data_IF_570528943230
#
_entry.id   IF_570528943230
#
_cell.length_a   1.000
_cell.length_b   1.000
_cell.length_c   1.000
_cell.angle_alpha   90.00
_cell.angle_beta   90.00
_cell.angle_gamma   90.00
#
_symmetry.space_group_name_H-M   'P 1'
#
loop_
_entity.id
_entity.type
_entity.pdbx_description
1 polymer ?
#
# COMPACT_ATOMS: atom_id res chain seq x y z
N UNK A 1 -8.31 6.54 -22.10
CA UNK A 1 -8.06 5.37 -21.20
C UNK A 1 -7.97 6.44 -20.48
N UNK A 2 -8.61 6.01 -19.20
CA UNK A 2 -8.54 6.65 -17.91
C UNK A 2 -7.15 6.25 -17.15
N UNK A 3 -6.38 7.16 -16.71
CA UNK A 3 -5.21 7.85 -16.15
C UNK A 3 -5.70 6.64 -14.80
N UNK A 4 -4.61 5.41 -14.48
CA UNK A 4 -5.04 4.56 -13.23
C UNK A 4 -4.93 5.16 -11.98
N UNK A 5 -5.62 5.06 -11.33
CA UNK A 5 -5.48 6.38 -9.93
C UNK A 5 -4.37 5.28 -9.38
N UNK A 6 -3.90 6.28 -8.91
CA UNK A 6 -2.47 5.49 -7.41
C UNK A 6 -2.74 6.38 -6.41
N UNK A 7 -3.19 5.63 -5.01
CA UNK A 7 -3.34 5.24 -3.80
C UNK A 7 -1.64 5.56 -3.22
N UNK A 8 -1.25 6.05 -2.55
CA UNK A 8 -0.49 5.95 -1.46
C UNK A 8 -1.02 5.77 0.04
N UNK A 9 -1.10 4.47 0.82
CA UNK A 9 -1.49 4.60 2.31
C UNK A 9 -0.38 4.81 3.40
N UNK A 10 -0.43 5.07 3.86
CA UNK A 10 0.48 5.39 5.27
C UNK A 10 -0.69 4.48 6.63
N UNK A 11 -0.09 3.63 7.03
CA UNK A 11 -0.70 3.05 8.18
C UNK A 11 0.21 2.29 9.01
N UNK A 12 -0.22 2.14 10.39
CA UNK A 12 0.66 1.39 11.46
C UNK A 12 -0.08 0.41 11.57
N UNK A 13 1.43 -0.91 11.82
CA UNK A 13 1.04 -2.08 12.31
C UNK A 13 2.07 -2.58 13.15
N UNK A 14 1.97 -3.19 13.97
CA UNK A 14 3.07 -3.72 15.23
C UNK A 14 3.96 -2.88 15.43
N UNK A 15 3.69 -1.67 15.41
CA UNK A 15 4.62 -0.11 16.04
C UNK A 15 5.44 0.11 14.79
N UNK A 16 5.50 -0.56 13.69
CA UNK A 16 5.87 0.12 12.26
C UNK A 16 5.04 1.21 11.82
N UNK A 17 6.03 2.00 11.05
CA UNK A 17 4.93 2.64 9.59
C UNK A 17 5.04 2.20 8.26
N UNK A 18 4.28 1.38 7.99
CA UNK A 18 3.93 0.83 6.58
C UNK A 18 3.29 2.00 5.62
N UNK A 19 4.31 2.60 4.71
CA UNK A 19 4.11 3.17 3.54
C UNK A 19 3.55 2.20 2.16
N UNK A 20 2.63 1.97 1.67
CA UNK A 20 2.10 0.80 0.54
C UNK A 20 1.81 1.77 -0.85
N UNK A 21 1.02 1.95 -1.78
CA UNK A 21 0.85 2.03 -3.06
C UNK A 21 -0.50 0.95 -3.46
N UNK A 22 -1.43 1.45 -3.79
CA UNK A 22 -3.02 0.86 -4.20
C UNK A 22 -3.17 1.04 -5.80
N UNK A 23 -4.37 0.76 -6.15
CA UNK A 23 -4.79 1.33 -7.51
C UNK A 23 -6.65 1.36 -7.11
N UNK A 24 -6.89 0.79 -6.22
CA UNK A 24 -8.26 1.14 -5.55
C UNK A 24 -7.68 1.00 -4.14
N UNK A 25 -9.04 2.13 -3.33
CA UNK A 25 -9.29 2.82 -1.70
C UNK A 25 -10.52 2.72 -2.06
N UNK A 26 -11.32 2.23 -1.08
CA UNK A 26 -12.64 2.53 -1.08
C UNK A 26 -13.11 2.27 0.32
N UNK A 27 -14.55 2.59 1.56
CA UNK A 27 -14.92 1.87 2.23
C UNK A 27 -15.92 0.47 2.27
N UNK A 28 -15.36 -0.27 2.33
CA UNK A 28 -15.65 -2.21 2.59
C UNK A 28 -17.16 -2.23 3.08
N UNK A 29 -17.13 -3.87 2.60
CA UNK A 29 -18.50 -4.11 3.50
C UNK A 29 -17.71 -4.72 4.59
N UNK A 30 -16.92 -4.34 5.59
CA UNK A 30 -16.60 -4.49 6.83
C UNK A 30 -16.77 -3.19 7.30
N UNK A 31 -17.57 -2.84 8.28
CA UNK A 31 -17.76 -1.23 8.99
C UNK A 31 -16.27 -1.29 9.88
N UNK A 32 -15.85 -0.23 9.94
CA UNK A 32 -14.70 -0.06 10.94
C UNK A 32 -13.39 -0.37 9.83
N UNK A 33 -13.27 -0.25 8.59
CA UNK A 33 -12.25 -0.77 7.87
C UNK A 33 -12.06 -0.05 6.05
N UNK A 34 -11.19 0.27 6.00
CA UNK A 34 -10.56 0.70 4.72
C UNK A 34 -10.51 -0.63 3.91
N UNK A 35 -10.79 -0.46 2.76
CA UNK A 35 -9.90 -1.66 1.60
C UNK A 35 -9.02 -1.35 0.65
N UNK A 36 -8.29 -1.70 0.18
CA UNK A 36 -7.23 -1.38 -0.33
C UNK A 36 -7.03 -2.63 -1.31
N UNK A 37 -7.54 -2.71 -2.15
CA UNK A 37 -6.51 -3.70 -3.62
C UNK A 37 -5.78 -3.24 -4.82
N UNK A 38 -5.18 -4.15 -5.41
CA UNK A 38 -4.42 -3.97 -6.40
C UNK A 38 -3.40 -3.28 -5.96
N UNK A 39 -2.76 -3.95 -5.04
CA UNK A 39 -1.35 -3.20 -4.63
C UNK A 39 -0.34 -3.29 -5.73
N UNK A 40 0.24 -2.06 -5.82
CA UNK A 40 1.15 -1.39 -6.60
C UNK A 40 2.84 -2.05 -6.34
N UNK A 41 3.58 -2.64 -6.44
CA UNK A 41 4.97 -2.98 -6.11
C UNK A 41 6.08 -1.96 -7.41
N UNK A 42 7.04 -1.74 -7.26
CA UNK A 42 8.02 -1.04 -8.55
C UNK A 42 8.27 -1.75 -9.34
N UNK A 43 8.72 -1.72 -10.68
CA UNK A 43 8.75 -2.20 -11.21
C UNK A 43 10.56 -2.36 -10.79
N UNK A 44 10.87 -3.76 -11.17
CA UNK A 44 12.66 -4.35 -10.89
C UNK A 44 14.02 -3.06 -11.45
N UNK A 45 14.05 -1.91 -11.06
CA UNK A 45 14.91 -0.39 -11.09
C UNK A 45 16.47 -1.61 -10.56
N UNK A 46 17.03 -1.91 -11.60
CA UNK A 46 18.13 -2.87 -11.66
C UNK A 46 19.22 -2.56 -10.59
N UNK A 47 19.24 -1.43 -9.60
CA UNK A 47 20.51 -0.75 -8.55
C UNK A 47 20.35 -0.93 -7.31
N UNK A 48 19.88 -2.14 -6.84
CA UNK A 48 19.80 -2.01 -4.91
C UNK A 48 18.38 -2.00 -4.58
N UNK A 49 17.68 -3.15 -4.26
CA UNK A 49 16.33 -3.41 -3.98
C UNK A 49 16.57 -2.68 -2.80
N UNK A 50 16.23 -1.94 -1.73
CA UNK A 50 15.89 -2.03 -0.29
C UNK A 50 15.20 -3.13 0.30
N UNK A 51 15.94 -3.29 1.11
CA UNK A 51 15.23 -4.94 1.99
C UNK A 51 13.92 -4.45 2.75
N UNK A 52 13.58 -3.21 2.89
CA UNK A 52 12.10 -3.00 3.71
C UNK A 52 10.89 -3.25 2.40
N UNK A 53 11.42 -2.81 0.89
CA UNK A 53 10.20 -2.83 -0.18
C UNK A 53 10.48 -4.44 -0.24
N UNK A 54 11.38 -5.26 -0.25
CA UNK A 54 11.53 -6.44 -0.27
C UNK A 54 10.49 -7.43 0.53
N UNK A 55 10.47 -7.34 1.63
CA UNK A 55 9.96 -7.65 3.22
C UNK A 55 8.31 -7.35 2.38
N UNK A 56 8.35 -5.66 2.65
CA UNK A 56 6.27 -5.46 1.90
C UNK A 56 6.11 -6.69 1.05
N UNK A 57 7.13 -6.31 -0.22
CA UNK A 57 6.21 -7.56 -1.29
C UNK A 57 6.33 -8.88 -1.09
N UNK A 58 7.06 -9.56 0.07
CA UNK A 58 6.80 -10.82 0.38
C UNK A 58 5.60 -10.96 1.15
N UNK A 59 5.37 -9.81 2.80
CA UNK A 59 4.46 -10.30 3.48
C UNK A 59 3.04 -10.12 2.65
N UNK A 60 3.02 -9.16 1.84
CA UNK A 60 1.77 -9.30 0.77
C UNK A 60 2.01 -10.02 -0.24
N UNK A 61 2.63 -10.86 -0.80
CA UNK A 61 2.47 -11.86 -1.52
C UNK A 61 1.41 -12.70 -1.75
N UNK A 62 0.80 -12.59 -2.45
CA UNK A 62 -0.64 -13.42 -3.03
C UNK A 62 -1.96 -12.40 -1.98
N UNK A 63 -1.56 -11.73 -1.62
CA UNK A 63 -2.79 -11.14 -1.07
C UNK A 63 -3.74 -10.11 -2.29
N UNK A 64 -4.96 -9.97 -1.94
CA UNK A 64 -5.31 -9.30 -3.21
C UNK A 64 -6.52 -8.15 -2.63
N UNK A 65 -6.73 -8.71 -1.73
CA UNK A 65 -7.44 -7.13 -1.05
C UNK A 65 -6.50 -7.21 0.75
N UNK A 66 -6.65 -6.02 1.06
CA UNK A 66 -6.20 -6.15 2.05
C UNK A 66 -7.33 -5.09 3.28
N UNK A 67 -7.53 -5.14 4.31
CA UNK A 67 -8.20 -4.07 5.33
C UNK A 67 -7.85 -3.63 6.56
N UNK A 68 -7.62 -2.55 6.73
CA UNK A 68 -7.19 -1.76 7.53
C UNK A 68 -8.22 -0.95 8.45
N UNK A 69 -7.62 -1.31 9.47
CA UNK A 69 -8.75 -1.00 10.94
C UNK A 69 -8.35 0.75 10.59
N UNK A 70 -9.28 1.82 10.37
CA UNK A 70 -9.78 3.51 10.22
C UNK A 70 -8.50 3.68 11.52
N UNK A 71 -8.53 3.32 12.63
CA UNK A 71 -7.29 3.72 13.50
C UNK A 71 -6.04 3.63 13.25
N UNK A 72 -5.73 2.83 12.26
CA UNK A 72 -4.53 2.31 12.17
C UNK A 72 -4.10 3.01 11.02
N UNK A 73 -4.87 4.00 10.09
CA UNK A 73 -4.22 4.22 8.99
C UNK A 73 -3.54 5.91 9.62
N UNK A 74 -2.92 6.42 8.94
CA UNK A 74 -2.10 7.44 9.28
C UNK A 74 -2.47 8.84 7.86
N UNK A 75 -2.53 8.45 6.82
CA UNK A 75 -3.01 9.05 5.84
C UNK A 75 -3.17 8.24 4.49
N UNK A 76 -3.99 8.91 3.83
CA UNK A 76 -4.56 8.17 2.08
C UNK A 76 -4.28 9.38 1.14
N UNK A 77 -3.41 9.21 0.13
CA UNK A 77 -3.12 10.47 -0.56
C UNK A 77 -3.75 9.56 -1.98
N UNK A 78 -4.06 10.36 -2.91
CA UNK A 78 -4.24 10.19 -4.32
C UNK A 78 -3.14 10.83 -4.91
N UNK A 79 -2.51 9.71 -5.91
CA UNK A 79 -0.80 10.55 -6.52
C UNK A 79 -0.72 10.45 -8.25
N UNK A 80 -0.03 11.26 -8.51
CA UNK A 80 0.14 11.12 -9.64
C UNK A 80 1.01 10.37 -10.28
N UNK A 81 1.91 9.62 -9.19
CA UNK A 81 3.08 8.61 -9.45
C UNK A 81 3.59 7.83 -8.14
N UNK A 82 3.77 6.24 -8.83
CA UNK A 82 4.43 5.88 -7.16
C UNK A 82 5.81 6.42 -6.89
N UNK A 83 5.90 5.85 -5.84
CA UNK A 83 7.03 5.56 -5.38
C UNK A 83 7.39 4.32 -4.39
N UNK A 84 8.60 4.33 -3.79
CA UNK A 84 8.98 3.19 -3.55
C UNK A 84 8.55 2.66 -1.99
N UNK A 85 7.92 1.64 -1.95
CA UNK A 85 7.35 0.75 -0.69
C UNK A 85 8.03 0.70 0.26
N UNK A 86 7.45 1.69 2.30
CA UNK A 86 8.70 0.98 2.62
C UNK A 86 7.68 0.52 4.03
N UNK A 87 8.67 -0.32 4.80
CA UNK A 87 8.67 -0.31 6.73
C UNK A 87 9.40 1.07 7.38
N UNK A 88 8.92 1.94 8.26
CA UNK A 88 10.30 2.38 9.03
C UNK A 88 10.08 1.98 10.34
#
# INVERSE_FOLDING_TARGET
MADKTIFKVIFMNHGQIYEIYAREVGHGAMFGFVEIEELVFGERSSVVLDPSEEKIKTEFKGVKKTYLPMHSIVRIDEVDKQGTSKIS
#
